data_IF_123582857285
#
_entry.id   IF_123582857285
#
_cell.length_a   1.000
_cell.length_b   1.000
_cell.length_c   1.000
_cell.angle_alpha   90.00
_cell.angle_beta   90.00
_cell.angle_gamma   90.00
#
_symmetry.space_group_name_H-M   'P 1'
#
loop_
_entity.id
_entity.type
_entity.pdbx_description
1 polymer ?
#
# COMPACT_ATOMS: atom_id res chain seq x y z
N UNK A 1 6.64 -10.19 -8.61
CA UNK A 1 6.73 -10.27 -7.47
C UNK A 1 5.93 -8.96 -6.36
N UNK A 2 5.23 -9.14 -5.49
CA UNK A 2 4.09 -8.75 -4.50
C UNK A 2 4.91 -8.09 -3.51
N UNK A 3 3.99 -6.69 -3.01
CA UNK A 3 4.45 -6.33 -1.63
C UNK A 3 3.06 -5.47 -2.07
N UNK A 4 3.05 -5.17 -0.25
CA UNK A 4 1.58 -4.28 0.22
C UNK A 4 2.22 -2.84 1.32
N UNK A 5 1.76 -1.77 1.52
CA UNK A 5 1.41 -0.64 2.30
C UNK A 5 0.56 -0.79 3.56
N UNK A 6 1.30 -1.31 4.66
CA UNK A 6 0.36 -0.89 5.98
C UNK A 6 -0.07 0.40 6.13
N UNK A 7 -1.42 0.79 5.65
CA UNK A 7 -2.31 1.90 6.21
C UNK A 7 -2.64 2.32 7.43
N UNK A 8 -2.87 1.47 8.22
CA UNK A 8 -3.28 1.75 9.34
C UNK A 8 -2.51 2.39 10.26
N UNK A 9 -2.55 3.54 10.88
CA UNK A 9 -1.64 4.56 11.77
C UNK A 9 -1.61 3.70 13.24
N UNK A 10 -2.03 2.90 13.39
CA UNK A 10 -2.18 2.29 14.46
C UNK A 10 -1.46 0.85 14.50
N UNK A 11 -0.83 0.67 13.15
CA UNK A 11 -0.35 -0.59 12.68
C UNK A 11 -1.06 -2.24 12.63
N UNK A 12 -0.48 -2.72 12.34
CA UNK A 12 -1.11 -4.03 12.10
C UNK A 12 0.03 -5.25 12.78
N UNK A 13 -0.08 -5.42 14.05
CA UNK A 13 0.65 -6.00 14.55
C UNK A 13 0.58 -7.86 14.84
N UNK A 14 -0.93 -7.97 14.39
CA UNK A 14 -1.24 -9.04 14.01
C UNK A 14 -0.41 -9.83 12.65
N UNK A 15 0.56 -9.38 11.79
CA UNK A 15 1.15 -9.54 10.42
C UNK A 15 3.04 -9.61 11.40
N UNK A 16 3.06 -9.12 12.32
CA UNK A 16 4.98 -9.33 13.04
C UNK A 16 4.92 -10.66 12.62
N UNK A 17 6.21 -11.10 12.22
CA UNK A 17 7.08 -12.36 11.81
C UNK A 17 6.33 -13.15 10.76
N UNK A 18 4.56 -12.62 10.40
CA UNK A 18 4.95 -13.57 8.92
C UNK A 18 4.70 -12.60 7.64
N UNK A 19 5.38 -11.28 7.93
CA UNK A 19 5.78 -11.00 6.78
C UNK A 19 6.83 -9.98 7.19
N UNK A 20 7.90 -9.87 5.91
CA UNK A 20 9.01 -9.15 5.97
C UNK A 20 8.88 -7.51 5.57
N UNK A 21 9.43 -6.37 7.22
CA UNK A 21 9.33 -5.01 6.95
C UNK A 21 10.77 -4.72 6.22
N UNK A 22 10.59 -3.99 4.57
CA UNK A 22 11.83 -4.09 3.91
C UNK A 22 11.85 -2.63 3.93
N UNK A 23 10.86 -1.65 4.27
CA UNK A 23 11.01 -0.28 4.28
C UNK A 23 10.01 0.56 4.55
N UNK A 24 9.54 1.69 4.57
CA UNK A 24 8.77 2.90 4.76
C UNK A 24 8.28 3.98 4.29
N UNK A 25 6.84 4.23 3.93
CA UNK A 25 6.28 5.51 2.85
C UNK A 25 7.01 6.99 3.85
N UNK A 26 8.17 7.42 3.41
CA UNK A 26 8.64 8.54 3.99
C UNK A 26 7.72 10.27 3.32
N UNK A 27 6.72 10.04 1.76
CA UNK A 27 6.46 11.48 1.62
C UNK A 27 5.17 10.60 0.82
N UNK A 28 4.17 11.05 0.54
CA UNK A 28 2.61 10.71 -0.12
C UNK A 28 1.85 9.70 0.21
N UNK A 29 1.73 9.55 1.96
CA UNK A 29 0.92 8.61 2.93
C UNK A 29 -0.70 8.93 2.28
N UNK A 30 -0.65 10.57 1.92
CA UNK A 30 -1.76 10.93 1.37
C UNK A 30 -2.39 10.34 0.52
N UNK A 31 -1.50 9.97 -0.91
CA UNK A 31 -1.67 9.11 -1.97
C UNK A 31 -2.38 7.92 -1.68
N UNK A 32 -1.47 6.92 -0.26
CA UNK A 32 -1.95 5.71 -0.18
C UNK A 32 -3.01 5.61 0.58
N UNK A 33 -3.85 6.72 1.45
CA UNK A 33 -5.00 7.01 1.87
C UNK A 33 -5.96 7.36 0.88
N UNK A 34 -5.84 7.86 -0.48
CA UNK A 34 -6.34 8.46 -1.74
C UNK A 34 -6.74 7.34 -2.35
N UNK A 35 -6.22 6.09 -2.55
CA UNK A 35 -5.80 4.83 -3.26
C UNK A 35 -6.84 3.58 -2.08
N UNK A 36 -6.90 3.62 -0.97
CA UNK A 36 -7.25 2.55 0.22
C UNK A 36 -8.54 2.75 -0.09
N UNK A 37 -9.33 3.94 -0.39
CA UNK A 37 -10.66 5.26 -0.20
C UNK A 37 -11.30 4.29 -1.42
N UNK A 38 -10.54 3.98 -2.64
CA UNK A 38 -11.39 3.81 -3.93
C UNK A 38 -12.78 2.35 -4.05
N UNK A 39 -13.14 2.87 -4.28
CA UNK A 39 -14.58 1.99 -4.50
C UNK A 39 -14.26 0.79 -5.08
N UNK A 40 -14.21 -0.71 -4.54
CA UNK A 40 -14.34 -1.62 -4.47
C UNK A 40 -15.20 -2.43 -5.41
N UNK A 41 -14.88 -3.93 -6.02
CA UNK A 41 -16.12 -5.07 -6.37
C UNK A 41 -16.10 -5.77 -4.90
N UNK A 42 -16.83 -6.68 -5.46
CA UNK A 42 -17.03 -7.66 -4.62
C UNK A 42 -15.73 -8.61 -4.28
N UNK A 43 -14.72 -8.89 -4.88
CA UNK A 43 -13.28 -9.59 -4.44
C UNK A 43 -12.13 -8.31 -3.98
N UNK A 44 -12.62 -7.06 -3.60
CA UNK A 44 -11.88 -6.45 -3.19
C UNK A 44 -10.62 -5.37 -4.24
N UNK A 45 -11.11 -5.58 -5.26
CA UNK A 45 -10.55 -5.38 -6.38
C UNK A 45 -10.98 -3.67 -6.79
N UNK A 46 -10.06 -2.51 -6.93
CA UNK A 46 -10.44 -1.44 -7.10
C UNK A 46 -11.30 -1.17 -8.64
N UNK A 47 -12.17 -0.22 -8.30
CA UNK A 47 -13.23 -0.57 -9.62
C UNK A 47 -12.62 0.77 -10.74
N UNK A 48 -11.67 1.73 -9.95
CA UNK A 48 -10.89 2.36 -10.93
C UNK A 48 -9.62 2.03 -10.65
N UNK A 49 -8.49 1.35 -11.52
CA UNK A 49 -6.71 0.83 -11.60
C UNK A 49 -6.32 2.31 -11.12
N UNK A 50 -5.27 2.11 -9.84
CA UNK A 50 -4.04 2.34 -9.60
C UNK A 50 -2.83 1.67 -10.18
N UNK A 51 -2.20 2.34 -10.97
CA UNK A 51 -1.16 1.56 -11.55
C UNK A 51 0.03 2.24 -11.49
N UNK A 52 1.45 1.65 -10.93
CA UNK A 52 2.50 2.05 -10.90
C UNK A 52 3.32 2.02 -12.23
N UNK A 53 3.07 3.46 -12.89
CA UNK A 53 3.51 4.10 -14.31
C UNK A 53 4.86 3.68 -14.32
N UNK A 54 5.82 4.44 -13.17
CA UNK A 54 7.37 4.36 -13.32
C UNK A 54 7.94 4.27 -11.88
N UNK A 55 8.86 3.64 -11.75
CA UNK A 55 9.86 3.16 -10.68
C UNK A 55 11.25 3.73 -10.65
N UNK A 56 11.68 4.55 -9.96
CA UNK A 56 12.63 5.12 -10.06
C UNK A 56 13.79 4.94 -8.63
N UNK A 57 14.96 4.47 -8.28
CA UNK A 57 15.55 4.30 -7.31
C UNK A 57 16.59 5.34 -7.47
N UNK A 58 16.60 6.54 -6.69
CA UNK A 58 17.49 7.26 -5.84
C UNK A 58 18.38 6.61 -4.76
N UNK A 59 19.75 7.25 -5.45
CA UNK A 59 20.68 6.47 -4.71
C UNK A 59 21.18 8.28 -3.30
#
# INVERSE_FOLDING_TARGET
SQFFIVQNKSGTAWLDGQHSVFGMVTEGMDVVEAIAALPTDINDRPLKEAIINKITIVE
#
